data_IF_094400306328
#
_entry.id   IF_094400306328
#
_cell.length_a   1.000
_cell.length_b   1.000
_cell.length_c   1.000
_cell.angle_alpha   90.00
_cell.angle_beta   90.00
_cell.angle_gamma   90.00
#
_symmetry.space_group_name_H-M   'P 1'
#
loop_
_entity.id
_entity.type
_entity.pdbx_description
1 polymer ?
#
# COMPACT_ATOMS: atom_id res chain seq x y z
N UNK A 1 8.88 -16.81 6.47
CA UNK A 1 7.25 -16.30 7.58
C UNK A 1 8.02 -15.14 7.39
N UNK A 2 7.22 -14.06 7.60
CA UNK A 2 7.52 -12.61 8.30
C UNK A 2 6.73 -12.70 9.79
N UNK A 3 7.54 -11.85 10.68
CA UNK A 3 6.49 -11.74 12.16
C UNK A 3 6.23 -9.96 12.32
N UNK A 4 5.09 -9.91 12.36
CA UNK A 4 4.79 -8.76 12.53
C UNK A 4 4.47 -8.43 14.16
N UNK A 5 4.78 -7.10 14.59
CA UNK A 5 4.82 -6.88 16.22
C UNK A 5 3.61 -6.43 15.85
N UNK A 6 2.94 -6.91 17.53
CA UNK A 6 1.60 -5.78 17.33
C UNK A 6 1.08 -4.52 17.52
N UNK A 7 2.22 -3.27 17.37
CA UNK A 7 2.02 -2.03 16.84
C UNK A 7 3.30 -1.77 15.39
N UNK A 8 2.15 -1.19 14.20
CA UNK A 8 2.85 -0.60 13.61
C UNK A 8 2.33 0.52 13.41
N UNK A 9 3.66 1.59 12.76
CA UNK A 9 3.28 2.77 12.09
C UNK A 9 2.49 2.71 10.90
N UNK A 10 1.54 3.40 10.65
CA UNK A 10 0.61 3.50 9.04
C UNK A 10 0.73 4.59 8.43
N UNK A 11 1.13 5.06 7.42
CA UNK A 11 2.27 6.31 6.99
C UNK A 11 1.59 7.17 5.86
N UNK A 12 0.05 6.74 6.13
CA UNK A 12 -0.85 7.80 5.37
C UNK A 12 -0.51 9.05 5.41
N UNK A 13 -0.90 9.72 6.62
CA UNK A 13 -0.80 11.22 6.70
C UNK A 13 0.99 11.44 6.69
N UNK A 14 2.14 10.84 6.41
CA UNK A 14 3.26 11.05 6.01
C UNK A 14 3.35 11.61 4.39
N UNK A 15 1.86 10.95 3.82
CA UNK A 15 1.91 11.58 2.07
C UNK A 15 0.81 13.02 2.08
N UNK A 16 0.81 13.53 3.51
CA UNK A 16 -0.34 14.65 3.30
C UNK A 16 -2.08 14.24 3.17
N UNK A 17 -2.15 12.91 3.40
CA UNK A 17 -3.55 12.18 4.24
C UNK A 17 -3.96 12.85 5.19
N UNK A 18 -5.26 13.43 5.23
CA UNK A 18 -5.79 14.19 6.22
C UNK A 18 -5.14 15.25 7.37
N UNK A 19 -3.92 15.26 6.82
CA UNK A 19 -2.79 16.49 7.99
C UNK A 19 -1.73 16.58 7.12
N UNK A 20 -1.59 18.07 7.36
CA UNK A 20 -0.39 18.89 6.69
C UNK A 20 0.94 18.54 6.99
N UNK A 21 1.58 17.58 6.95
CA UNK A 21 3.06 17.24 7.83
C UNK A 21 4.48 17.93 6.74
N UNK A 22 4.50 18.90 7.28
CA UNK A 22 6.47 18.83 6.85
C UNK A 22 7.11 17.81 6.24
N UNK A 23 8.18 18.02 5.41
CA UNK A 23 8.83 16.64 5.58
C UNK A 23 9.49 16.58 6.96
N UNK A 24 9.98 17.55 7.36
CA UNK A 24 10.97 17.82 8.77
C UNK A 24 9.96 17.15 9.94
N UNK A 25 9.01 17.10 9.88
CA UNK A 25 8.09 16.64 10.85
C UNK A 25 7.70 15.06 10.71
N UNK A 26 7.66 14.75 9.34
CA UNK A 26 7.31 13.26 9.06
C UNK A 26 8.55 12.04 9.25
N UNK A 27 9.64 12.69 9.05
CA UNK A 27 11.01 12.10 9.56
C UNK A 27 11.14 11.91 10.70
N UNK A 28 10.63 13.27 11.42
CA UNK A 28 10.95 12.85 13.26
C UNK A 28 9.92 12.31 13.85
N UNK A 29 8.83 11.95 12.98
CA UNK A 29 8.08 11.60 13.47
C UNK A 29 8.06 9.88 13.20
N UNK A 30 8.68 9.48 12.23
CA UNK A 30 9.43 7.91 12.21
C UNK A 30 10.51 7.56 12.99
N UNK A 31 11.66 8.55 12.95
CA UNK A 31 12.53 8.16 13.73
C UNK A 31 12.00 8.18 15.27
N UNK A 32 10.85 9.09 16.24
CA UNK A 32 10.25 8.65 17.55
C UNK A 32 9.80 7.45 17.10
N UNK A 33 8.63 6.88 16.13
CA UNK A 33 8.56 5.58 16.16
C UNK A 33 9.62 4.52 16.26
N UNK A 34 10.38 4.15 15.14
CA UNK A 34 11.64 3.57 15.76
C UNK A 34 12.44 3.54 17.23
N UNK A 35 12.65 4.67 17.51
CA UNK A 35 13.34 4.73 19.11
C UNK A 35 12.60 3.78 20.26
N UNK A 36 11.24 4.42 19.76
CA UNK A 36 10.13 3.17 20.76
C UNK A 36 9.13 2.00 20.39
N UNK A 37 10.69 1.56 19.37
CA UNK A 37 10.36 -0.07 19.36
C UNK A 37 9.34 -0.38 17.87
N UNK A 38 8.46 0.35 17.14
CA UNK A 38 7.97 0.20 15.86
C UNK A 38 9.09 0.40 14.79
N UNK A 39 9.04 -1.54 14.62
CA UNK A 39 9.96 -1.74 13.64
C UNK A 39 8.73 -2.02 11.74
N UNK A 40 7.11 -2.00 11.96
CA UNK A 40 6.43 -2.22 11.02
C UNK A 40 5.98 -0.80 10.19
N UNK A 41 6.18 -0.92 9.73
CA UNK A 41 5.90 0.29 9.05
C UNK A 41 4.70 0.15 6.97
N UNK A 42 3.23 0.84 7.11
CA UNK A 42 2.57 0.45 6.26
C UNK A 42 2.80 1.79 5.40
N UNK A 43 2.55 1.49 4.05
CA UNK A 43 2.74 2.68 3.09
C UNK A 43 2.11 2.15 1.90
N UNK A 44 1.98 3.51 0.62
CA UNK A 44 0.53 2.82 -0.61
C UNK A 44 1.57 3.96 -2.07
N UNK A 45 1.67 3.81 -2.82
CA UNK A 45 1.57 4.80 -4.04
C UNK A 45 0.58 6.18 -3.63
N UNK A 46 -0.26 5.63 -3.57
CA UNK A 46 -2.06 6.20 -2.95
C UNK A 46 -1.19 7.75 -2.02
N UNK A 47 -0.91 7.71 -0.99
CA UNK A 47 -0.40 8.02 0.08
C UNK A 47 0.22 9.21 -0.40
N UNK A 48 -0.30 10.35 -0.89
CA UNK A 48 0.41 12.01 -1.53
C UNK A 48 1.19 11.44 -2.87
N UNK A 49 0.84 10.06 -3.64
CA UNK A 49 1.24 10.53 -5.08
C UNK A 49 2.62 9.49 -4.65
N UNK A 50 2.77 8.88 -4.15
CA UNK A 50 4.50 8.66 -3.63
C UNK A 50 4.80 9.50 -3.30
N UNK A 51 4.78 10.52 -1.84
CA UNK A 51 5.37 11.10 -0.91
C UNK A 51 5.59 10.33 0.39
N UNK A 52 4.82 9.62 0.70
CA UNK A 52 4.93 9.18 1.87
C UNK A 52 6.17 8.07 1.95
N UNK A 53 6.27 7.03 0.49
CA UNK A 53 6.55 5.96 0.01
C UNK A 53 8.71 6.69 -0.02
N UNK A 54 8.77 7.70 -0.46
CA UNK A 54 9.88 8.33 -0.48
C UNK A 54 10.41 8.84 1.07
N UNK A 55 9.48 9.31 2.01
CA UNK A 55 9.71 9.66 3.24
C UNK A 55 10.37 8.69 4.16
N UNK A 56 9.47 7.52 3.82
CA UNK A 56 9.39 6.25 4.51
C UNK A 56 10.57 5.28 4.25
N UNK A 57 11.03 5.11 3.14
CA UNK A 57 12.35 4.78 2.41
C UNK A 57 13.79 5.28 2.44
N UNK A 58 13.63 6.51 2.27
CA UNK A 58 14.69 7.57 2.76
C UNK A 58 15.12 7.00 4.85
N UNK A 59 13.84 7.09 5.62
CA UNK A 59 14.03 7.06 7.00
C UNK A 59 14.37 5.75 7.70
N UNK A 60 14.10 4.06 6.32
CA UNK A 60 14.10 3.13 7.34
C UNK A 60 15.64 2.42 7.06
N UNK A 61 16.08 3.00 5.54
CA UNK A 61 17.49 2.44 5.06
C UNK A 61 18.44 2.41 5.71
N UNK A 62 18.72 1.46 5.68
CA UNK A 62 19.90 0.75 6.82
C UNK A 62 19.58 0.09 8.29
N UNK A 63 18.67 0.42 8.66
CA UNK A 63 17.84 -0.19 10.07
C UNK A 63 17.14 -1.60 9.37
N UNK A 64 16.34 -2.43 11.03
CA UNK A 64 15.73 -3.33 10.34
C UNK A 64 14.63 -3.06 10.68
N UNK A 65 13.99 -3.16 9.87
CA UNK A 65 12.19 -3.11 9.30
C UNK A 65 11.57 -3.96 9.13
N UNK A 66 10.29 -3.96 8.98
CA UNK A 66 9.03 -5.21 8.24
C UNK A 66 8.39 -3.67 7.35
N UNK A 67 8.24 -3.61 6.33
CA UNK A 67 7.43 -2.77 5.47
C UNK A 67 6.43 -3.68 4.31
N UNK A 68 5.08 -3.15 4.74
CA UNK A 68 4.22 -3.24 3.80
C UNK A 68 3.76 -2.22 2.85
N UNK A 69 3.70 -2.54 1.55
CA UNK A 69 3.59 -1.47 0.03
C UNK A 69 2.31 -2.17 -0.50
N UNK A 70 1.16 -1.33 -1.40
CA UNK A 70 0.47 -1.61 -1.98
C UNK A 70 0.46 -1.64 -3.36
N UNK A 71 -0.01 -2.72 -3.99
CA UNK A 71 0.14 -2.50 -6.09
C UNK A 71 -1.76 -2.36 -6.03
N UNK A 72 -2.05 -2.48 -7.50
CA UNK A 72 -3.22 -2.05 -8.12
C UNK A 72 -3.25 -0.54 -8.36
N UNK A 73 -1.84 0.19 -7.95
CA UNK A 73 -2.44 1.53 -8.59
C UNK A 73 -0.73 2.07 -9.02
N UNK A 74 -1.29 2.37 -10.15
CA UNK A 74 0.29 3.14 -10.98
C UNK A 74 -0.06 4.54 -10.34
N UNK A 75 1.36 5.32 -10.50
CA UNK A 75 1.19 6.36 -10.65
C UNK A 75 1.51 7.15 -12.06
N UNK A 76 1.03 7.37 -12.89
CA UNK A 76 1.42 8.63 -13.75
C UNK A 76 1.43 9.61 -13.95
N UNK A 77 2.53 10.52 -14.86
CA UNK A 77 2.49 12.03 -14.46
C UNK A 77 1.41 12.75 -14.92
N UNK A 78 1.46 13.83 -13.97
CA UNK A 78 -0.20 14.95 -14.35
C UNK A 78 -0.44 15.03 -13.11
N UNK A 79 -0.27 16.71 -12.58
CA UNK A 79 -0.81 16.77 -11.40
C UNK A 79 -2.07 16.63 -11.24
N UNK A 80 -3.07 16.16 -10.31
CA UNK A 80 -4.49 16.40 -10.46
C UNK A 80 -4.93 17.65 -9.87
N UNK A 81 -6.07 18.46 -10.62
CA UNK A 81 -6.44 19.88 -10.66
C UNK A 81 -6.83 20.03 -9.18
N UNK A 82 -7.58 19.19 -8.02
CA UNK A 82 -7.61 19.32 -6.72
C UNK A 82 -7.60 18.35 -5.90
N UNK A 83 -6.57 18.32 -5.21
CA UNK A 83 -5.73 17.33 -4.26
C UNK A 83 -6.73 16.92 -3.26
N UNK A 84 -7.97 18.37 -3.02
CA UNK A 84 -8.52 17.96 -1.66
C UNK A 84 -9.97 16.84 -1.96
N UNK A 85 -10.04 16.83 -3.29
CA UNK A 85 -11.08 15.82 -3.62
C UNK A 85 -10.64 14.37 -2.98
N UNK A 86 -9.00 14.42 -2.69
CA UNK A 86 -8.59 12.91 -2.24
C UNK A 86 -7.95 13.00 -0.59
N UNK A 87 -8.99 14.74 -0.65
CA UNK A 87 -8.28 14.14 1.25
C UNK A 87 -6.59 14.28 1.45
N UNK A 88 -6.34 14.97 0.30
CA UNK A 88 -4.69 15.08 0.52
C UNK A 88 -3.93 16.56 0.57
N UNK A 89 -2.84 17.31 1.01
CA UNK A 89 -2.29 18.16 1.26
C UNK A 89 -1.02 18.03 0.19
N UNK A 90 -0.64 19.20 -0.48
CA UNK A 90 0.26 18.75 -1.58
C UNK A 90 0.87 17.20 -1.73
N UNK A 91 0.03 16.78 -2.26
CA UNK A 91 0.96 15.33 -3.24
C UNK A 91 1.49 15.80 -4.08
N UNK A 92 2.37 14.69 -4.94
CA UNK A 92 3.22 14.79 -5.87
C UNK A 92 2.77 14.78 -7.14
N UNK A 93 3.08 15.67 -8.26
CA UNK A 93 2.49 15.57 -9.24
C UNK A 93 2.00 14.86 -10.11
N UNK A 94 1.04 13.55 -9.73
CA UNK A 94 0.81 12.36 -10.26
C UNK A 94 -0.26 11.97 -10.09
N UNK A 95 -1.19 11.54 -10.96
CA UNK A 95 -2.42 10.95 -11.32
C UNK A 95 -2.50 9.49 -10.70
N UNK A 96 -3.81 8.28 -10.42
CA UNK A 96 -3.86 7.12 -10.21
C UNK A 96 -4.18 6.52 -11.48
N UNK A 97 -3.71 5.57 -11.87
CA UNK A 97 -4.24 4.45 -13.04
C UNK A 97 -4.67 3.24 -11.99
N UNK A 98 -5.52 2.62 -12.12
CA UNK A 98 -6.02 1.63 -11.53
C UNK A 98 -5.87 0.35 -12.40
N UNK A 99 -4.86 -0.04 -12.12
CA UNK A 99 -4.62 -1.84 -12.60
C UNK A 99 -3.97 -2.67 -11.97
N UNK A 100 -5.09 -4.17 -11.86
CA UNK A 100 -5.12 -5.10 -11.32
C UNK A 100 -4.25 -6.65 -11.58
N UNK A 101 -4.20 -6.52 -13.17
CA UNK A 101 -3.96 -7.55 -14.43
C UNK A 101 -1.94 -7.38 -13.47
N UNK A 102 -1.88 -8.66 -14.38
CA UNK A 102 -0.80 -9.18 -14.25
C UNK A 102 0.77 -8.42 -14.04
N UNK A 103 0.65 -7.50 -15.58
CA UNK A 103 1.70 -6.58 -15.62
C UNK A 103 1.35 -5.41 -14.78
N UNK A 104 0.37 -4.97 -14.39
CA UNK A 104 -0.08 -3.87 -13.35
C UNK A 104 0.86 -4.03 -12.10
N UNK A 105 -0.15 -5.38 -11.46
CA UNK A 105 1.15 -5.73 -10.45
C UNK A 105 2.39 -5.27 -10.18
N UNK A 106 3.11 -6.60 -11.01
CA UNK A 106 4.68 -6.27 -11.20
C UNK A 106 4.56 -5.20 -11.22
N UNK A 107 4.56 -4.37 -12.69
CA UNK A 107 4.83 -2.70 -12.61
C UNK A 107 4.70 -1.95 -11.04
N UNK A 108 3.89 -2.29 -10.59
CA UNK A 108 3.72 -1.26 -9.21
C UNK A 108 4.60 -1.55 -8.27
N UNK A 109 5.18 -2.86 -8.09
CA UNK A 109 6.33 -3.87 -7.48
C UNK A 109 7.49 -3.15 -7.43
N UNK A 110 7.54 -3.08 -9.17
CA UNK A 110 9.04 -2.43 -9.00
C UNK A 110 9.20 -0.83 -9.13
N UNK A 111 7.87 -0.28 -9.58
CA UNK A 111 7.85 1.21 -8.90
C UNK A 111 8.26 1.85 -7.69
N UNK A 112 7.43 1.20 -6.85
CA UNK A 112 7.32 1.25 -5.48
C UNK A 112 8.29 0.85 -5.06
N UNK A 113 9.43 0.10 -5.09
CA UNK A 113 11.01 0.07 -5.09
C UNK A 113 12.04 0.96 -5.22
N UNK A 114 11.59 1.44 -5.97
CA UNK A 114 11.94 2.91 -7.00
C UNK A 114 11.80 4.14 -6.43
N UNK A 115 10.90 4.20 -5.98
CA UNK A 115 10.02 5.41 -5.08
C UNK A 115 10.65 4.99 -3.96
N UNK A 116 10.62 4.09 -3.11
CA UNK A 116 11.28 3.72 -1.69
C UNK A 116 12.71 3.90 -2.05
N UNK A 117 13.53 3.38 -2.71
CA UNK A 117 15.02 3.74 -3.42
C UNK A 117 15.30 2.32 -1.58
N UNK A 118 14.20 1.43 -1.79
CA UNK A 118 14.34 -0.24 -1.03
C UNK A 118 14.76 -0.88 -2.00
N UNK A 119 15.20 -2.29 -1.83
CA UNK A 119 15.79 -3.39 -2.51
C UNK A 119 14.85 -4.39 -1.84
N UNK A 120 13.34 -4.54 -0.93
CA UNK A 120 12.62 -5.31 -0.83
C UNK A 120 11.14 -4.97 0.02
N UNK A 121 10.41 -5.36 -0.21
CA UNK A 121 8.93 -5.03 0.18
C UNK A 121 8.82 -6.43 1.20
N UNK A 122 8.13 -6.14 2.02
CA UNK A 122 8.38 -8.14 3.31
C UNK A 122 6.66 -8.29 2.64
N UNK A 123 5.35 -7.41 3.13
CA UNK A 123 4.18 -7.85 2.59
C UNK A 123 3.44 -7.14 1.27
N UNK A 124 3.07 -7.95 0.42
CA UNK A 124 2.75 -7.03 -0.75
C UNK A 124 1.44 -7.01 -0.49
N UNK A 125 0.51 -5.98 -0.60
CA UNK A 125 -1.21 -5.43 -0.36
C UNK A 125 -1.58 -5.34 -1.59
N UNK A 126 -3.15 -5.90 -2.19
CA UNK A 126 -3.21 -5.35 -3.18
C UNK A 126 -4.57 -4.14 -2.59
N UNK A 127 -4.60 -3.06 -3.19
CA UNK A 127 -5.32 -1.84 -2.28
C UNK A 127 -6.64 -1.45 -3.11
N UNK A 128 -7.11 -1.72 -2.01
CA UNK A 128 -8.90 -0.75 -2.47
C UNK A 128 -9.08 -1.48 -3.26
N UNK A 129 -9.12 -2.56 -3.91
CA UNK A 129 -9.44 -3.52 -4.91
C UNK A 129 -11.50 -3.74 -4.08
N UNK A 130 -12.17 -3.79 -4.82
CA UNK A 130 -13.46 -3.81 -3.63
C UNK A 130 -14.94 -2.37 -4.41
N UNK A 131 -16.16 -3.04 -4.14
CA UNK A 131 -17.47 -2.04 -4.59
C UNK A 131 -17.45 -1.21 -3.68
N UNK A 132 -16.56 -0.55 -2.85
CA UNK A 132 -16.22 0.85 -1.97
C UNK A 132 -15.59 1.93 -2.55
N UNK A 133 -14.90 1.31 -2.93
CA UNK A 133 -13.67 2.21 -4.15
C UNK A 133 -13.59 2.59 -5.58
N UNK A 134 -14.74 1.14 -6.44
CA UNK A 134 -14.78 0.90 -7.83
C UNK A 134 -16.41 0.87 -8.59
N UNK A 135 -17.19 0.99 -7.19
CA UNK A 135 -18.41 1.38 -8.00
C UNK A 135 -19.00 0.23 -8.89
N UNK A 136 -19.11 0.02 -10.05
CA UNK A 136 -19.57 -0.68 -10.95
C UNK A 136 -18.65 -1.07 -11.47
N UNK A 137 -17.44 -0.84 -11.64
CA UNK A 137 -16.08 -0.74 -12.51
C UNK A 137 -15.63 -2.00 -11.13
N UNK A 138 -15.84 -2.25 -10.56
CA UNK A 138 -15.00 -3.23 -9.57
C UNK A 138 -15.72 -4.63 -9.88
N UNK A 139 -16.13 -5.17 -10.74
CA UNK A 139 -16.07 -6.18 -11.46
C UNK A 139 -15.41 -6.50 -12.68
N UNK A 140 -14.81 -5.49 -13.55
CA UNK A 140 -13.42 -5.69 -14.18
C UNK A 140 -12.30 -5.45 -13.72
N UNK A 141 -12.24 -5.04 -12.29
CA UNK A 141 -10.93 -5.02 -12.05
C UNK A 141 -10.78 -6.20 -10.64
N UNK A 142 -11.62 -6.88 -10.79
CA UNK A 142 -11.92 -8.32 -9.48
C UNK A 142 -11.61 -9.05 -10.37
N UNK A 143 -12.21 -9.30 -12.01
CA UNK A 143 -11.90 -10.12 -12.98
C UNK A 143 -10.16 -10.09 -13.39
N UNK A 144 -9.61 -9.17 -13.56
CA UNK A 144 -8.67 -9.04 -13.91
C UNK A 144 -7.69 -9.16 -12.95
N UNK A 145 -7.61 -8.74 -11.45
CA UNK A 145 -6.77 -9.71 -9.71
C UNK A 145 -7.26 -11.46 -10.38
N UNK A 146 -8.40 -11.65 -10.51
CA UNK A 146 -8.78 -12.88 -10.43
C UNK A 146 -7.87 -13.46 -11.70
N UNK A 147 -8.24 -13.73 -12.65
CA UNK A 147 -7.51 -13.85 -14.38
C UNK A 147 -5.79 -13.80 -14.33
N UNK A 148 -5.39 -13.17 -13.61
CA UNK A 148 -3.85 -12.93 -14.01
C UNK A 148 -3.34 -12.10 -12.63
N UNK A 149 -3.54 -11.08 -12.27
CA UNK A 149 -3.07 -10.10 -10.94
C UNK A 149 -2.52 -11.09 -9.66
N UNK A 150 -3.29 -12.02 -9.22
CA UNK A 150 -3.06 -12.94 -8.17
C UNK A 150 -2.03 -13.84 -8.66
N UNK A 151 -1.65 -14.36 -9.88
CA UNK A 151 -1.02 -15.18 -10.03
C UNK A 151 0.92 -14.40 -10.01
N UNK A 152 0.96 -13.19 -10.70
CA UNK A 152 1.88 -11.94 -10.24
C UNK A 152 2.47 -12.20 -8.64
N UNK A 153 1.07 -11.86 -7.70
CA UNK A 153 1.57 -12.20 -6.44
C UNK A 153 2.01 -13.35 -5.86
N UNK A 154 1.49 -14.54 -6.19
CA UNK A 154 2.35 -15.76 -5.88
C UNK A 154 3.79 -15.93 -6.75
N UNK A 155 3.77 -15.30 -7.35
CA UNK A 155 5.01 -15.41 -8.19
C UNK A 155 6.02 -14.85 -8.08
N UNK A 156 5.62 -13.45 -7.20
CA UNK A 156 6.46 -12.65 -6.42
C UNK A 156 7.14 -13.68 -5.39
N UNK A 157 6.03 -13.97 -4.55
CA UNK A 157 6.14 -14.69 -3.06
C UNK A 157 7.08 -15.86 -2.80
N UNK A 158 6.74 -16.78 -4.37
CA UNK A 158 7.61 -18.18 -5.00
C UNK A 158 9.10 -17.63 -4.99
N UNK A 159 9.13 -16.71 -5.58
CA UNK A 159 10.87 -15.61 -5.93
C UNK A 159 11.39 -15.51 -4.58
N UNK A 160 10.62 -15.17 -3.49
CA UNK A 160 11.30 -14.60 -2.08
C UNK A 160 11.39 -13.41 -2.35
N UNK A 161 10.88 -12.77 -3.05
CA UNK A 161 10.57 -11.23 -3.36
C UNK A 161 9.93 -10.27 -2.37
N UNK A 162 8.96 -11.02 -2.10
CA UNK A 162 8.09 -10.48 -1.22
C UNK A 162 7.38 -12.04 0.06
N UNK A 163 7.94 -11.57 1.11
CA UNK A 163 7.76 -12.82 2.02
C UNK A 163 5.74 -12.91 2.37
N UNK A 164 5.05 -12.06 2.37
CA UNK A 164 3.60 -11.96 2.29
C UNK A 164 2.94 -11.14 1.06
N UNK A 165 1.55 -11.60 1.06
CA UNK A 165 0.80 -11.01 0.23
C UNK A 165 -0.97 -11.36 1.00
N UNK A 166 -1.45 -9.73 0.45
CA UNK A 166 -2.73 -9.95 1.17
C UNK A 166 -3.54 -8.41 0.45
N UNK A 167 -4.48 -8.07 1.08
CA UNK A 167 -5.24 -6.99 0.37
C UNK A 167 -5.08 -5.62 1.82
N UNK A 168 -5.22 -4.49 1.35
CA UNK A 168 -5.21 -2.91 2.15
C UNK A 168 -6.40 -2.87 1.60
N UNK A 169 -7.42 -2.63 2.37
CA UNK A 169 -8.98 -2.75 1.94
C UNK A 169 -9.53 -1.64 3.27
N UNK A 170 -10.61 -1.31 2.95
CA UNK A 170 -11.94 -0.07 3.87
C UNK A 170 -12.96 -1.03 3.79
N UNK A 171 -13.48 -2.33 3.45
CA UNK A 171 -14.64 -3.07 3.07
C UNK A 171 -14.42 -4.64 3.74
N UNK A 172 -15.01 -5.34 4.41
CA UNK A 172 -14.70 -6.94 4.69
C UNK A 172 -15.31 -7.72 3.54
N UNK A 173 -16.10 -7.84 2.78
CA UNK A 173 -16.76 -8.25 1.84
C UNK A 173 -16.00 -8.83 0.65
N UNK A 174 -14.96 -7.72 -0.03
CA UNK A 174 -14.24 -8.31 -0.85
C UNK A 174 -12.68 -9.01 0.00
N UNK A 175 -12.41 -8.97 1.35
CA UNK A 175 -11.83 -10.09 2.24
C UNK A 175 -12.41 -11.37 1.84
N UNK A 176 -13.75 -11.62 1.63
CA UNK A 176 -14.61 -12.74 1.83
C UNK A 176 -14.42 -13.30 0.30
N UNK A 177 -14.38 -12.59 -0.39
CA UNK A 177 -15.02 -12.91 -2.31
C UNK A 177 -13.06 -13.39 -2.64
N UNK A 178 -12.31 -12.27 -1.91
CA UNK A 178 -10.97 -13.20 -2.63
C UNK A 178 -10.29 -14.55 -2.54
N UNK A 179 -10.93 -14.68 -1.24
CA UNK A 179 -10.50 -16.19 -0.26
C UNK A 179 -11.35 -17.51 -1.56
N UNK A 180 -12.24 -17.16 -2.45
CA UNK A 180 -12.55 -17.66 -3.67
C UNK A 180 -11.36 -17.55 -4.48
N UNK A 181 -10.37 -17.08 -4.87
CA UNK A 181 -9.58 -17.27 -5.88
C UNK A 181 -8.07 -17.64 -5.52
N UNK A 182 -7.90 -17.74 -3.76
CA UNK A 182 -6.69 -18.24 -3.57
C UNK A 182 -6.43 -18.05 -2.08
N UNK A 183 -5.43 -18.84 -1.84
CA UNK A 183 -4.74 -18.28 -0.27
C UNK A 183 -3.79 -17.13 -0.12
N UNK A 184 -4.28 -16.29 1.03
CA UNK A 184 -3.76 -15.29 1.39
C UNK A 184 -3.57 -15.20 2.40
N UNK A 185 -2.19 -14.30 2.71
CA UNK A 185 -1.27 -14.74 3.91
C UNK A 185 -2.00 -13.44 5.30
N UNK A 186 -2.39 -12.37 4.73
CA UNK A 186 -3.03 -11.39 5.39
C UNK A 186 -4.28 -10.50 5.09
N UNK A 187 -4.63 -9.55 6.20
CA UNK A 187 -5.78 -8.31 5.41
C UNK A 187 -5.55 -7.19 6.32
N UNK A 188 -5.37 -5.94 5.99
CA UNK A 188 -5.27 -4.66 6.34
C UNK A 188 -6.38 -4.18 6.08
N UNK A 189 -7.29 -4.56 7.00
CA UNK A 189 -8.99 -4.21 7.35
C UNK A 189 -8.71 -2.78 8.06
N UNK A 190 -8.96 -1.73 7.44
CA UNK A 190 -8.79 -0.31 7.84
C UNK A 190 -10.28 0.14 8.55
N UNK A 191 -10.38 0.29 9.50
CA UNK A 191 -11.57 0.59 10.70
C UNK A 191 -12.90 -0.41 10.63
N UNK A 192 -12.58 -1.50 10.05
CA UNK A 192 -13.35 -2.50 9.79
C UNK A 192 -13.65 -4.03 10.99
N UNK A 193 -12.51 -3.93 11.27
CA UNK A 193 -12.08 -4.83 12.79
C UNK A 193 -11.74 -4.08 14.25
N UNK A 194 -13.34 -3.74 14.82
CA UNK A 194 -12.77 -2.60 15.85
C UNK A 194 -13.68 -3.56 16.78
N UNK A 195 -14.09 -2.56 18.20
CA UNK A 195 -15.44 -2.75 19.18
C UNK A 195 -16.51 -2.21 18.99
N UNK A 196 -16.66 -1.08 17.85
CA UNK A 196 -17.74 -0.58 17.57
C UNK A 196 -18.58 -1.05 16.07
N UNK A 197 -17.69 -1.73 14.96
CA UNK A 197 -18.13 -2.45 14.19
C UNK A 197 -17.63 -4.05 14.12
#
# INVERSE_FOLDING_TARGET
NVQINELGLGCAPLGGNLVDLSREEAVALIHAAMENGIEYFDTAPWYGFGRSERVVGDCIRGFNYILSDKVGRLLAPGAVSDPSNYGMVDPLPFNVKYDYSYDGIIRAYEDNLQRLGLDRIDVLLVHDIGVFQHGEQNESYFRDLAQSGYRALIELKAAGLVSAIGLGVNENQICLDVMNIGHWDVFLLAGRYTLLE
#
